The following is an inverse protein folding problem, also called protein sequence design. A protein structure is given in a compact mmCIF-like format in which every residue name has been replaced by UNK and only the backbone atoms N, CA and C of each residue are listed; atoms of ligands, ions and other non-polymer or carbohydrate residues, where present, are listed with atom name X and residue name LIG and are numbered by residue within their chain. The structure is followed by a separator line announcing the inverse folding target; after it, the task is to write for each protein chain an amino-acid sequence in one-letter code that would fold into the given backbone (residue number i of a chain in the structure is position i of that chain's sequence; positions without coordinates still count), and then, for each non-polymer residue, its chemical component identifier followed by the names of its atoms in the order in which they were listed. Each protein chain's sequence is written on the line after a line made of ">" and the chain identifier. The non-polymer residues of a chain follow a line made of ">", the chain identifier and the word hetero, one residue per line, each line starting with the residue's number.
data_IF_809460695101
#
_entry.id   IF_809460695101
#
_cell.length_a   1.000
_cell.length_b   1.000
_cell.length_c   1.000
_cell.angle_alpha   90.00
_cell.angle_beta   90.00
_cell.angle_gamma   90.00
#
_symmetry.space_group_name_H-M   'P 1'
#
loop_
_entity.id
_entity.type
_entity.pdbx_description
1 polymer ?
#
# COMPACT_ATOMS: atom_id res chain seq x y z
N UNK A 1 -8.35 -7.07 21.83
CA UNK A 1 -6.78 -7.45 21.70
C UNK A 1 -7.28 -9.23 21.89
N UNK A 2 -7.06 -9.48 20.67
CA UNK A 2 -6.56 -11.03 20.49
C UNK A 2 -6.00 -11.39 21.27
N UNK A 3 -6.60 -13.06 21.98
CA UNK A 3 -5.42 -13.90 22.41
C UNK A 3 -4.27 -14.17 22.23
N UNK A 4 -4.04 -13.95 20.95
CA UNK A 4 -2.56 -14.50 20.32
C UNK A 4 -1.89 -13.06 20.88
N UNK A 5 -2.05 -11.88 20.87
CA UNK A 5 -1.31 -11.02 21.86
C UNK A 5 -1.02 -10.79 22.74
N UNK A 6 -1.41 -11.45 23.96
CA UNK A 6 -1.24 -12.04 25.54
C UNK A 6 -0.50 -12.99 25.37
N UNK A 7 -0.34 -13.84 24.37
CA UNK A 7 0.85 -14.81 24.55
C UNK A 7 2.04 -14.27 24.34
N UNK A 8 1.93 -13.22 23.13
CA UNK A 8 3.36 -12.86 22.60
C UNK A 8 3.89 -11.98 24.37
N UNK A 9 2.83 -11.18 24.57
CA UNK A 9 3.20 -10.23 25.46
C UNK A 9 4.52 -10.93 26.67
N UNK A 10 3.78 -12.42 27.34
CA UNK A 10 4.10 -13.38 28.14
C UNK A 10 5.79 -13.84 27.91
N UNK A 11 6.11 -13.69 26.35
CA UNK A 11 7.10 -14.33 25.72
C UNK A 11 8.35 -13.27 25.58
N UNK A 12 8.15 -12.18 25.86
CA UNK A 12 8.99 -10.68 25.68
C UNK A 12 8.77 -10.11 24.31
N UNK A 13 7.76 -10.66 23.51
CA UNK A 13 8.08 -10.31 22.02
C UNK A 13 6.86 -9.39 21.76
N UNK A 14 7.09 -8.42 21.04
CA UNK A 14 6.24 -7.49 20.56
C UNK A 14 4.97 -7.80 19.70
N UNK A 15 3.89 -7.28 20.46
CA UNK A 15 2.90 -8.34 19.39
C UNK A 15 2.64 -7.66 18.02
N UNK A 16 2.42 -8.60 17.00
CA UNK A 16 2.24 -8.52 15.71
C UNK A 16 1.65 -7.38 15.29
N UNK A 17 0.52 -7.07 15.34
CA UNK A 17 -0.14 -5.76 15.48
C UNK A 17 0.77 -4.48 15.76
N UNK A 18 1.35 -4.71 16.54
CA UNK A 18 1.90 -3.37 16.66
C UNK A 18 3.39 -3.33 15.71
N UNK A 19 3.83 -4.57 15.31
CA UNK A 19 5.08 -4.29 14.33
C UNK A 19 4.58 -4.24 13.04
N UNK A 20 3.54 -4.14 12.51
CA UNK A 20 2.79 -3.85 11.19
C UNK A 20 3.13 -2.36 11.69
N UNK A 21 3.69 -1.66 10.67
CA UNK A 21 2.46 -0.16 10.74
C UNK A 21 1.27 -0.15 10.67
N UNK A 22 0.58 0.49 11.11
CA UNK A 22 -0.82 0.88 11.36
C UNK A 22 -0.84 1.97 10.36
N UNK A 23 -0.41 2.53 10.05
CA UNK A 23 -0.38 3.93 8.34
C UNK A 23 -0.21 3.27 6.93
N UNK A 24 0.34 2.16 7.26
CA UNK A 24 0.55 1.37 5.99
C UNK A 24 -0.51 1.21 5.30
N UNK A 25 -0.32 1.43 3.27
CA UNK A 25 -0.71 1.17 2.66
C UNK A 25 -1.30 -0.77 3.03
N UNK A 26 -0.78 -1.48 3.21
CA UNK A 26 -0.50 -3.17 3.18
C UNK A 26 -1.58 -3.40 4.50
N UNK A 27 -1.35 -2.41 5.82
CA UNK A 27 -2.55 -2.80 6.77
C UNK A 27 -3.87 -2.10 6.35
N UNK A 28 -3.86 -1.51 5.72
CA UNK A 28 -5.40 -1.00 5.56
C UNK A 28 -6.22 -1.96 4.34
N UNK A 29 -5.22 -2.50 3.28
CA UNK A 29 -5.85 -3.53 2.35
C UNK A 29 -5.55 -5.04 2.97
N UNK A 30 -4.97 -4.97 3.78
CA UNK A 30 -5.64 -6.35 4.84
C UNK A 30 -6.64 -6.05 5.65
N UNK A 31 -6.98 -4.72 5.75
CA UNK A 31 -8.22 -4.63 6.79
C UNK A 31 -9.57 -4.55 5.89
N UNK A 32 -9.24 -4.33 4.88
CA UNK A 32 -10.51 -4.25 3.66
C UNK A 32 -11.08 -5.40 2.86
N UNK A 33 -9.58 -6.22 2.99
CA UNK A 33 -9.77 -7.65 2.70
C UNK A 33 -10.34 -8.73 3.05
N UNK A 34 -10.02 -8.86 4.36
CA UNK A 34 -10.76 -9.32 5.41
C UNK A 34 -12.14 -8.74 6.09
N UNK A 35 -12.94 -9.96 6.23
CA UNK A 35 -14.15 -9.35 7.04
C UNK A 35 -14.10 -8.42 8.17
N UNK A 36 -14.80 -7.57 8.10
CA UNK A 36 -14.49 -6.58 9.69
C UNK A 36 -15.28 -7.84 10.82
N UNK A 37 -14.65 -8.59 11.47
CA UNK A 37 -15.28 -9.15 12.52
C UNK A 37 -15.80 -8.08 14.05
N UNK A 38 -14.67 -6.98 14.56
CA UNK A 38 -15.32 -5.80 15.63
C UNK A 38 -16.13 -4.53 14.97
N UNK A 39 -16.38 -4.39 13.73
CA UNK A 39 -16.85 -3.41 13.70
C UNK A 39 -16.01 -2.06 13.92
N UNK A 40 -14.62 -2.60 14.38
CA UNK A 40 -13.85 -1.44 14.26
C UNK A 40 -13.04 -0.43 13.17
N UNK A 41 -13.20 -1.35 12.15
CA UNK A 41 -11.84 -1.03 11.34
C UNK A 41 -12.03 -0.60 10.67
N UNK A 42 -10.87 0.59 10.12
CA UNK A 42 -10.98 2.09 9.27
C UNK A 42 -11.14 2.63 10.56
N UNK A 43 -11.77 3.28 11.63
CA UNK A 43 -11.67 3.95 12.32
C UNK A 43 -10.59 5.01 12.92
N UNK A 44 -9.02 4.34 12.52
CA UNK A 44 -7.75 4.75 13.07
C UNK A 44 -7.54 6.37 11.84
N UNK A 45 -7.52 7.18 13.07
CA UNK A 45 -7.00 8.61 11.80
C UNK A 45 -5.38 8.63 11.80
N UNK A 46 -5.00 8.58 11.05
CA UNK A 46 -3.18 8.46 10.60
C UNK A 46 -2.69 9.89 11.26
N UNK A 47 -1.00 9.60 11.28
CA UNK A 47 -0.63 10.59 12.36
C UNK A 47 -0.58 11.51 11.78
N UNK A 48 -0.44 11.11 10.47
CA UNK A 48 -0.25 12.90 9.29
C UNK A 48 -1.66 13.30 9.71
N UNK A 49 -2.54 12.88 10.10
CA UNK A 49 -4.03 13.11 9.90
C UNK A 49 -4.30 13.93 11.12
N UNK A 50 -3.58 13.39 11.99
CA UNK A 50 -4.45 14.44 13.33
C UNK A 50 -3.84 16.41 13.87
N UNK A 51 -4.60 16.36 15.07
CA UNK A 51 -4.43 17.67 15.61
C UNK A 51 -4.17 18.54 14.67
N UNK A 52 -5.55 18.61 13.90
CA UNK A 52 -6.09 19.88 12.93
C UNK A 52 -6.03 20.93 13.83
N UNK A 53 -6.33 21.24 15.07
CA UNK A 53 -6.56 22.42 15.81
C UNK A 53 -5.67 23.23 15.83
N UNK A 54 -4.61 22.19 15.42
CA UNK A 54 -3.30 23.18 16.22
C UNK A 54 -2.89 23.94 14.75
N UNK A 55 -1.92 24.91 15.10
CA UNK A 55 -1.29 25.90 14.08
C UNK A 55 -0.26 24.75 13.17
N UNK A 56 0.17 24.69 11.84
CA UNK A 56 0.84 24.15 11.07
C UNK A 56 2.77 24.18 11.65
N UNK A 57 3.03 25.26 12.25
CA UNK A 57 4.30 25.49 12.60
C UNK A 57 4.33 24.05 14.18
N UNK A 58 3.51 24.34 14.70
CA UNK A 58 3.18 23.39 16.33
C UNK A 58 2.99 22.00 15.92
N UNK A 59 2.10 21.44 14.78
CA UNK A 59 1.55 20.35 14.05
C UNK A 59 2.48 19.46 13.93
N UNK A 60 3.32 19.83 13.27
CA UNK A 60 4.46 19.46 13.00
C UNK A 60 5.61 18.72 13.67
N UNK A 61 5.91 19.19 14.73
CA UNK A 61 6.80 18.75 15.87
C UNK A 61 5.27 17.71 16.54
N UNK A 62 4.65 18.05 17.17
CA UNK A 62 3.70 17.15 18.21
C UNK A 62 3.55 16.28 17.26
N UNK A 63 2.89 16.25 16.38
CA UNK A 63 3.08 14.71 15.29
C UNK A 63 4.32 14.06 15.19
N UNK A 64 5.16 14.45 15.01
CA UNK A 64 6.40 13.85 15.12
C UNK A 64 7.16 13.10 16.62
N UNK A 65 6.73 13.48 17.69
CA UNK A 65 6.63 12.84 18.52
C UNK A 65 5.64 11.95 18.72
N UNK A 66 4.21 11.85 18.52
CA UNK A 66 3.33 10.93 18.15
C UNK A 66 3.95 9.70 17.44
N UNK A 67 4.26 10.11 16.40
CA UNK A 67 5.01 9.25 15.52
C UNK A 67 6.16 8.17 16.70
N UNK A 68 7.14 9.35 16.81
CA UNK A 68 7.85 8.36 17.63
C UNK A 68 7.26 7.09 18.96
N UNK A 69 6.36 8.21 19.74
CA UNK A 69 5.67 7.48 21.07
C UNK A 69 4.73 6.44 20.15
N UNK A 70 4.43 6.37 18.89
CA UNK A 70 3.70 4.90 18.55
C UNK A 70 4.83 3.83 17.45
N UNK A 71 5.84 4.23 17.41
CA UNK A 71 7.08 3.72 16.76
C UNK A 71 7.33 2.68 17.67
N UNK A 72 7.96 1.45 16.85
CA UNK A 72 8.53 0.06 17.56
C UNK A 72 9.81 1.05 18.47
N UNK A 73 10.04 0.77 19.62
CA UNK A 73 11.88 1.10 20.18
C UNK A 73 12.15 0.12 19.46
N UNK A 74 13.48 0.82 19.53
CA UNK A 74 14.87 0.48 18.56
C UNK A 74 15.78 -0.23 19.32
N UNK A 75 15.34 -0.61 20.80
CA UNK A 75 15.70 -1.70 22.15
C UNK A 75 15.11 -3.09 21.86
N UNK A 76 14.12 -2.88 20.76
CA UNK A 76 13.01 -4.38 20.66
C UNK A 76 13.18 -4.12 19.38
N UNK A 77 14.43 -4.10 18.57
CA UNK A 77 14.21 -4.43 17.29
C UNK A 77 14.40 -6.07 17.04
N UNK A 78 15.46 -6.74 17.92
CA UNK A 78 15.50 -8.07 18.16
C UNK A 78 14.17 -9.10 18.47
N UNK A 79 13.33 -8.22 19.04
CA UNK A 79 11.92 -8.91 19.35
C UNK A 79 10.69 -8.52 18.37
N UNK A 80 11.48 -8.03 17.25
CA UNK A 80 10.51 -8.87 16.38
C UNK A 80 10.60 -9.38 15.62
N UNK A 81 9.51 -10.20 15.63
CA UNK A 81 8.96 -11.85 14.62
C UNK A 81 8.18 -11.83 13.64
N UNK A 82 8.90 -11.73 12.31
CA UNK A 82 8.22 -11.80 11.25
C UNK A 82 7.48 -12.85 11.31
N UNK A 83 7.33 -14.29 11.45
CA UNK A 83 6.48 -15.37 11.32
C UNK A 83 5.98 -15.47 12.54
N UNK A 84 5.33 -14.30 12.88
CA UNK A 84 4.60 -13.87 14.43
C UNK A 84 3.27 -12.93 13.40
N UNK A 85 4.16 -12.35 12.61
CA UNK A 85 3.01 -11.12 11.60
C UNK A 85 2.56 -11.94 10.71
N UNK A 86 3.47 -12.81 9.92
CA UNK A 86 2.33 -14.09 9.05
C UNK A 86 1.80 -14.46 9.62
N UNK A 87 1.43 -14.97 10.96
CA UNK A 87 0.36 -15.96 11.77
C UNK A 87 -0.70 -14.66 12.03
N UNK A 88 -0.51 -13.86 12.20
CA UNK A 88 -1.33 -12.47 12.51
C UNK A 88 -2.05 -11.72 11.62
N UNK A 89 -1.39 -12.09 10.26
CA UNK A 89 -1.88 -11.84 9.39
C UNK A 89 -3.16 -12.56 8.64
N UNK A 90 -2.72 -14.08 7.99
CA UNK A 90 -3.82 -15.42 8.17
C UNK A 90 -4.86 -15.52 8.82
N UNK A 91 -4.77 -15.29 10.67
CA UNK A 91 -5.37 -15.23 11.06
C UNK A 91 -6.45 -14.04 11.00
N UNK A 92 -6.48 -12.93 10.59
CA UNK A 92 -7.32 -12.05 9.77
C UNK A 92 -8.53 -12.49 9.20
N UNK A 93 -8.54 -13.75 8.46
CA UNK A 93 -9.61 -14.23 7.81
C UNK A 93 -10.34 -15.47 8.51
N UNK A 94 -11.52 -15.65 8.12
CA UNK A 94 -12.42 -16.60 8.59
C UNK A 94 -11.69 -18.19 8.57
N UNK A 95 -12.51 -19.03 9.20
CA UNK A 95 -11.64 -20.22 9.16
C UNK A 95 -12.78 -21.12 7.78
N UNK A 96 -12.75 -20.59 6.59
CA UNK A 96 -13.22 -20.96 5.42
C UNK A 96 -12.39 -21.12 4.29
N UNK A 97 -12.78 -22.28 3.75
CA UNK A 97 -11.85 -22.86 2.27
C UNK A 97 -12.03 -21.77 0.85
N UNK A 98 -11.43 -21.04 0.27
CA UNK A 98 -10.94 -20.47 -0.79
C UNK A 98 -10.99 -20.83 -1.82
N UNK A 99 -11.39 -20.00 -2.74
CA UNK A 99 -11.45 -20.59 -4.28
C UNK A 99 -10.02 -20.29 -4.80
N UNK A 100 -9.78 -18.97 -4.31
CA UNK A 100 -8.67 -18.00 -5.23
C UNK A 100 -7.64 -17.36 -3.55
N UNK A 101 -7.02 -17.17 -3.89
CA UNK A 101 -5.95 -16.84 -2.82
C UNK A 101 -5.05 -15.56 -3.61
N UNK A 102 -5.44 -14.07 -3.43
CA UNK A 102 -4.18 -12.85 -3.87
C UNK A 102 -2.94 -12.76 -3.17
N UNK A 103 -2.09 -12.47 -3.43
CA UNK A 103 -0.26 -12.84 -2.95
C UNK A 103 0.13 -11.42 -3.59
N UNK A 104 1.09 -10.76 -2.99
CA UNK A 104 1.47 -9.83 -3.73
C UNK A 104 2.25 -8.39 -2.81
N UNK A 105 2.19 -7.43 -4.31
CA UNK A 105 3.10 -6.07 -3.57
C UNK A 105 1.52 -5.42 -3.28
N UNK A 106 1.54 -4.30 -2.36
CA UNK A 106 0.28 -3.78 -1.91
C UNK A 106 -0.48 -2.63 -2.74
N UNK A 107 -1.75 -2.75 -3.43
CA UNK A 107 -2.08 -2.08 -4.46
C UNK A 107 -3.46 -2.36 -4.15
N UNK A 108 -4.25 -1.09 -4.28
CA UNK A 108 -5.81 -1.36 -4.00
C UNK A 108 -7.07 -2.14 -4.72
N UNK A 109 -6.18 -1.98 -6.34
CA UNK A 109 -6.93 -3.30 -6.93
C UNK A 109 -6.88 -4.89 -6.24
N UNK A 110 -5.52 -5.26 -5.78
CA UNK A 110 -5.58 -6.65 -5.18
C UNK A 110 -6.70 -6.65 -3.59
N UNK A 111 -7.36 -5.34 -2.95
CA UNK A 111 -8.33 -5.57 -2.35
C UNK A 111 -9.80 -5.99 -2.87
N UNK A 112 -9.96 -5.28 -3.93
CA UNK A 112 -10.93 -5.29 -4.97
C UNK A 112 -10.84 -6.62 -5.53
N UNK A 113 -10.26 -7.18 -5.71
CA UNK A 113 -10.05 -8.58 -6.36
C UNK A 113 -10.32 -9.43 -5.16
N UNK A 114 -9.87 -9.48 -4.23
CA UNK A 114 -9.84 -10.28 -2.99
C UNK A 114 -11.21 -10.19 -2.26
N UNK A 115 -12.27 -8.60 -2.75
CA UNK A 115 -13.60 -8.82 -2.62
C UNK A 115 -14.21 -9.81 -3.86
N UNK A 116 -14.21 -9.31 -4.77
CA UNK A 116 -14.78 -10.12 -5.65
C UNK A 116 -14.67 -11.45 -6.16
N UNK A 117 -13.41 -11.89 -6.23
CA UNK A 117 -12.97 -13.36 -6.00
C UNK A 117 -13.33 -14.13 -4.73
N UNK A 118 -13.80 -13.16 -3.80
CA UNK A 118 -14.15 -13.90 -2.17
C UNK A 118 -12.74 -14.79 -1.66
N UNK A 119 -11.75 -13.88 -2.22
CA UNK A 119 -10.36 -14.77 -2.45
C UNK A 119 -9.74 -14.33 -0.53
N UNK A 120 -8.49 -14.43 -0.10
CA UNK A 120 -7.86 -13.77 0.97
C UNK A 120 -6.54 -13.00 0.39
N UNK A 121 -6.19 -12.10 0.76
CA UNK A 121 -5.16 -11.07 0.53
C UNK A 121 -3.99 -11.69 1.17
N UNK A 122 -2.63 -11.44 0.68
CA UNK A 122 -1.40 -12.03 1.38
C UNK A 122 -0.51 -11.43 1.33
N UNK A 123 0.09 -9.95 1.75
CA UNK A 123 1.10 -9.30 1.22
C UNK A 123 2.29 -10.12 0.84
N UNK A 124 3.54 -9.53 -0.02
CA UNK A 124 4.32 -10.04 0.32
C UNK A 124 5.61 -9.41 0.76
N UNK A 125 5.39 -8.45 1.95
CA UNK A 125 5.99 -7.99 2.80
C UNK A 125 5.51 -7.17 3.31
N UNK A 126 5.78 -6.37 4.27
CA UNK A 126 5.03 -5.79 5.28
C UNK A 126 6.45 -4.18 6.12
N UNK A 127 5.81 -2.75 6.38
CA UNK A 127 6.13 -2.13 6.97
C UNK A 127 6.47 -2.33 8.16
N UNK A 128 7.58 -1.86 8.53
CA UNK A 128 7.49 -1.43 10.53
C UNK A 128 8.28 -0.33 10.97
N UNK A 129 8.01 0.95 11.41
CA UNK A 129 8.43 2.39 11.75
C UNK A 129 8.96 1.81 13.12
N UNK A 130 10.50 1.91 13.04
CA UNK A 130 11.30 2.20 14.60
C UNK A 130 11.64 3.48 14.31
N UNK A 131 11.99 3.90 16.47
CA UNK A 131 12.20 5.34 16.34
C UNK A 131 13.65 5.75 16.09
N UNK A 132 13.93 6.92 15.85
CA UNK A 132 15.14 7.17 15.73
C UNK A 132 15.49 8.43 16.69
N UNK A 133 15.71 8.29 17.69
CA UNK A 133 16.23 8.96 18.73
C UNK A 133 17.24 9.83 18.19
N UNK A 134 17.49 11.69 18.02
CA UNK A 134 17.99 12.50 17.83
C UNK A 134 18.66 12.40 16.19
N UNK A 135 17.84 11.97 14.99
CA UNK A 135 17.32 11.45 14.26
C UNK A 135 17.34 13.17 13.33
N UNK A 136 17.76 13.10 11.99
CA UNK A 136 17.63 14.82 11.47
C UNK A 136 17.03 13.73 9.30
N UNK A 137 15.86 14.82 9.41
CA UNK A 137 15.34 14.48 8.17
C UNK A 137 16.48 14.77 7.07
N UNK A 138 17.29 15.68 7.27
CA UNK A 138 18.50 16.08 5.97
C UNK A 138 19.71 14.99 6.58
N UNK A 139 19.51 14.06 7.40
CA UNK A 139 20.92 13.59 7.41
C UNK A 139 20.32 12.02 7.11
N UNK A 140 20.33 11.78 5.45
CA UNK A 140 20.28 10.16 5.26
C UNK A 140 21.20 9.12 5.20
N UNK A 141 22.51 9.72 5.55
CA UNK A 141 23.55 8.78 5.77
C UNK A 141 23.69 7.98 7.14
N UNK A 142 23.09 9.22 8.34
CA UNK A 142 22.90 8.94 9.14
C UNK A 142 22.26 8.25 9.39
N UNK A 143 20.81 8.07 8.71
CA UNK A 143 19.25 7.25 8.72
C UNK A 143 20.05 5.81 8.24
N UNK A 144 20.59 6.16 7.54
CA UNK A 144 21.02 4.35 6.58
C UNK A 144 21.70 3.76 7.47
N UNK A 145 23.17 4.19 8.60
CA UNK A 145 23.69 3.63 9.25
C UNK A 145 22.91 3.33 10.32
N UNK A 146 22.11 3.80 11.18
CA UNK A 146 21.35 3.58 11.77
C UNK A 146 20.24 2.78 11.80
N UNK A 147 19.53 2.58 10.61
CA UNK A 147 18.95 1.43 10.14
C UNK A 147 19.40 0.31 9.89
N UNK A 148 21.05 0.24 9.27
CA UNK A 148 21.69 -0.81 8.73
C UNK A 148 21.91 -1.76 10.38
N UNK A 149 21.92 -0.61 11.41
CA UNK A 149 21.89 -1.88 12.55
C UNK A 149 21.06 -2.20 13.02
N UNK A 150 19.91 -1.59 12.88
CA UNK A 150 18.24 -2.18 13.67
C UNK A 150 18.38 -3.30 12.54
N UNK A 151 18.22 -3.45 11.23
CA UNK A 151 18.23 -4.24 9.95
C UNK A 151 19.05 -5.73 10.68
N UNK A 152 20.60 -5.43 11.03
CA UNK A 152 21.00 -6.30 11.28
C UNK A 152 20.34 -7.31 12.42
N UNK A 153 20.14 -7.02 13.31
CA UNK A 153 19.00 -7.45 14.87
C UNK A 153 18.04 -7.85 14.31
N UNK A 154 16.96 -7.45 13.70
CA UNK A 154 15.91 -8.05 12.95
C UNK A 154 15.89 -8.91 12.23
N UNK A 155 17.23 -9.46 11.65
CA UNK A 155 17.81 -9.77 10.39
C UNK A 155 18.07 -11.29 11.17
N UNK A 156 18.91 -11.01 12.46
CA UNK A 156 19.81 -12.36 12.90
C UNK A 156 18.62 -13.35 13.81
N UNK A 157 17.41 -12.34 14.06
CA UNK A 157 15.89 -13.45 14.48
C UNK A 157 14.59 -13.67 13.07
N UNK A 158 15.36 -13.31 12.17
CA UNK A 158 14.12 -13.70 10.73
C UNK A 158 15.14 -13.92 9.17
N UNK A 159 15.72 -15.05 8.88
CA UNK A 159 16.85 -15.69 8.19
C UNK A 159 15.62 -15.45 6.81
N UNK A 160 14.53 -15.65 7.00
CA UNK A 160 13.56 -15.46 6.16
C UNK A 160 12.95 -14.31 5.34
N UNK A 161 13.78 -13.40 5.53
CA UNK A 161 13.36 -11.50 4.85
C UNK A 161 14.69 -10.89 4.54
N UNK A 162 14.61 -9.87 3.03
CA UNK A 162 15.07 -9.15 3.05
C UNK A 162 14.89 -7.68 3.92
N UNK A 163 15.38 -6.61 4.31
CA UNK A 163 15.62 -5.70 4.71
C UNK A 163 15.64 -4.30 3.72
N UNK A 164 14.20 -3.91 3.41
CA UNK A 164 14.54 -2.47 2.45
C UNK A 164 14.48 -1.18 3.53
N UNK A 165 14.97 -0.29 3.71
CA UNK A 165 14.65 1.51 4.56
C UNK A 165 14.63 1.96 3.26
N UNK A 166 13.39 2.73 3.64
CA UNK A 166 13.16 4.01 3.13
C UNK A 166 13.29 5.34 3.16
N UNK A 167 14.22 5.67 3.27
CA UNK A 167 14.37 8.00 3.55
C UNK A 167 13.56 8.88 2.86
N UNK A 168 12.41 8.92 3.28
CA UNK A 168 11.55 9.67 1.89
C UNK A 168 10.66 10.62 3.11
N UNK A 169 10.98 12.25 2.66
CA UNK A 169 10.50 13.36 3.47
C UNK A 169 9.58 14.03 2.63
N UNK A 170 9.42 13.59 1.70
CA UNK A 170 7.91 13.94 0.75
C UNK A 170 6.82 13.36 1.24
N UNK A 171 7.17 11.83 1.40
CA UNK A 171 5.43 11.24 2.02
C UNK A 171 5.84 10.82 3.52
N UNK A 172 6.86 11.36 4.19
CA UNK A 172 6.86 11.46 5.94
C UNK A 172 6.49 12.21 6.48
N UNK A 173 7.02 13.90 5.25
CA UNK A 173 7.02 15.16 5.86
C UNK A 173 7.73 15.19 7.32
N UNK A 174 7.19 16.25 8.21
CA UNK A 174 7.60 16.29 9.85
C UNK A 174 8.01 14.89 10.50
N UNK A 175 7.67 13.75 9.60
CA UNK A 175 8.18 12.54 10.91
C UNK A 175 9.17 11.98 10.21
N UNK A 176 9.75 12.20 8.76
CA UNK A 176 10.92 12.17 8.40
C UNK A 176 12.23 12.54 9.85
N UNK A 177 12.74 12.01 10.13
CA UNK A 177 13.88 12.39 10.85
C UNK A 177 13.94 11.85 12.53
N UNK A 178 12.62 11.45 12.62
CA UNK A 178 12.48 10.93 14.38
C UNK A 178 11.78 9.18 14.12
N UNK A 179 11.93 8.94 13.01
CA UNK A 179 12.10 7.12 12.81
C UNK A 179 12.55 7.13 11.76
N UNK A 180 12.61 5.81 11.15
CA UNK A 180 13.14 4.51 10.02
C UNK A 180 11.89 3.70 10.12
N UNK A 181 12.14 3.81 8.14
CA UNK A 181 10.97 2.87 7.89
C UNK A 181 11.51 2.00 7.70
N UNK A 182 11.55 0.62 8.10
CA UNK A 182 11.77 -0.53 7.57
C UNK A 182 11.32 -1.34 6.71
N UNK A 183 11.35 -1.74 5.71
CA UNK A 183 10.12 -2.81 4.61
C UNK A 183 10.63 -4.13 4.98
N UNK A 184 10.43 -5.24 5.87
CA UNK A 184 10.79 -6.67 5.92
C UNK A 184 9.52 -7.33 4.64
N UNK A 185 10.60 -7.63 3.45
CA UNK A 185 10.19 -8.51 2.66
C UNK A 185 10.22 -10.02 2.29
N UNK A 186 9.48 -10.79 1.89
CA UNK A 186 9.68 -12.23 2.57
C UNK A 186 10.41 -12.59 1.31
N UNK A 187 11.90 -13.42 1.66
CA UNK A 187 12.57 -13.94 0.53
C UNK A 187 12.49 -15.07 0.57
N UNK A 188 11.68 -15.80 1.93
CA UNK A 188 11.41 -17.70 1.73
C UNK A 188 10.27 -17.43 2.52
N UNK A 189 8.70 -17.93 1.86
CA UNK A 189 7.68 -18.24 2.22
C UNK A 189 7.27 -18.27 3.56
N UNK A 190 6.64 -17.68 4.32
CA UNK A 190 6.42 -17.80 5.91
C UNK A 190 5.65 -19.34 5.97
N UNK A 191 5.71 -19.75 7.19
CA UNK A 191 5.35 -20.70 7.45
C UNK A 191 3.56 -20.80 7.47
N UNK A 192 3.16 -19.96 7.61
CA UNK A 192 1.47 -19.34 8.10
C UNK A 192 1.21 -19.06 6.95
N UNK A 193 2.16 -18.45 5.91
CA UNK A 193 1.19 -18.77 4.18
C UNK A 193 1.35 -19.98 3.57
N UNK A 194 2.13 -20.81 3.79
CA UNK A 194 2.46 -21.68 3.12
C UNK A 194 1.35 -23.06 3.72
N UNK A 195 0.89 -22.88 5.06
CA UNK A 195 -0.24 -23.89 5.76
C UNK A 195 -1.38 -23.03 5.20
N UNK A 196 -1.65 -21.87 4.96
CA UNK A 196 -2.87 -21.50 4.72
C UNK A 196 -3.36 -21.72 3.26
N UNK A 197 -2.20 -21.96 2.06
CA UNK A 197 -2.20 -22.31 0.97
C UNK A 197 -2.44 -23.62 0.72
N UNK A 198 -2.26 -24.08 2.18
CA UNK A 198 -2.76 -26.22 1.47
C UNK A 198 -3.44 -26.44 2.37
N UNK A 199 -4.09 -25.58 3.54
CA UNK A 199 -5.12 -26.54 4.18
C UNK A 199 -6.45 -25.53 3.88
N UNK A 200 -6.03 -23.89 3.29
CA UNK A 200 -7.51 -23.11 3.09
C UNK A 200 -7.55 -22.67 1.62
N UNK A 201 -6.45 -23.07 0.82
CA UNK A 201 -7.08 -23.72 -0.71
C UNK A 201 -7.91 -24.46 -0.75
N UNK A 202 -9.01 -24.02 -1.76
CA UNK A 202 -9.56 -25.58 -2.27
C UNK A 202 -8.99 -26.45 -3.06
N UNK A 203 -9.28 -27.53 -2.94
CA UNK A 203 -8.60 -28.53 -4.26
C UNK A 203 -9.24 -27.74 -5.68
N UNK A 204 -8.14 -27.79 -6.50
CA UNK A 204 -8.24 -26.82 -7.84
C UNK A 204 -8.53 -25.56 -7.83
N UNK A 205 -8.27 -24.97 -6.16
CA UNK A 205 -8.15 -23.59 -6.15
C UNK A 205 -6.95 -22.90 -7.07
N UNK A 206 -7.30 -21.56 -7.34
CA UNK A 206 -6.16 -20.68 -7.62
C UNK A 206 -5.27 -19.66 -6.58
N UNK A 207 -3.82 -19.32 -7.32
CA UNK A 207 -2.96 -18.25 -6.46
C UNK A 207 -2.83 -17.37 -7.87
N UNK A 208 -3.48 -16.36 -7.51
CA UNK A 208 -2.54 -14.84 -7.76
C UNK A 208 -1.32 -14.34 -7.70
N UNK A 209 -0.41 -14.36 -7.87
CA UNK A 209 0.83 -13.19 -7.12
C UNK A 209 0.96 -11.89 -8.02
N UNK A 210 0.44 -10.60 -7.83
CA UNK A 210 0.61 -9.66 -8.19
C UNK A 210 2.15 -9.16 -7.75
N UNK A 211 2.77 -8.31 -8.81
CA UNK A 211 3.68 -8.07 -8.72
C UNK A 211 4.39 -6.66 -9.79
N UNK A 212 5.24 -5.88 -8.54
CA UNK A 212 5.19 -4.49 -8.81
C UNK A 212 6.77 -4.44 -9.57
N UNK A 213 6.58 -4.01 -10.37
CA UNK A 213 7.90 -4.11 -11.38
C UNK A 213 9.31 -2.88 -11.25
N UNK A 214 8.38 -1.79 -10.37
CA UNK A 214 8.97 -0.54 -10.37
C UNK A 214 10.75 -0.78 -9.72
N UNK A 215 11.32 0.12 -10.40
CA UNK A 215 12.95 -0.17 -9.87
C UNK A 215 13.44 1.08 -9.32
N UNK A 216 14.14 1.71 -8.23
CA UNK A 216 14.99 2.57 -7.56
C UNK A 216 16.16 2.50 -7.56
N UNK A 217 17.07 3.55 -7.19
CA UNK A 217 18.94 3.69 -7.13
C UNK A 217 18.04 3.13 -5.47
N UNK A 218 19.48 2.40 -5.18
CA UNK A 218 19.65 1.26 -3.92
C UNK A 218 20.92 1.15 -3.34
N UNK A 219 21.42 2.13 -2.46
CA UNK A 219 22.18 1.86 -1.77
C UNK A 219 22.28 0.49 -1.09
N UNK A 220 23.67 -0.38 -1.44
CA UNK A 220 23.77 -1.37 -0.21
C UNK A 220 24.70 -1.53 1.02
N UNK A 221 24.11 -1.50 2.17
CA UNK A 221 24.50 -1.45 3.98
C UNK A 221 24.51 -2.36 3.95
N UNK A 222 24.44 -3.68 3.51
CA UNK A 222 25.24 -4.68 4.47
C UNK A 222 23.98 -5.93 3.58
N UNK A 223 24.42 -7.48 4.18
CA UNK A 223 23.91 -8.76 3.84
C UNK A 223 22.02 -8.01 3.80
N UNK A 224 21.41 -8.60 3.10
CA UNK A 224 20.26 -9.05 2.96
C UNK A 224 19.53 -6.97 3.07
N UNK A 225 19.82 -5.86 2.99
CA UNK A 225 20.17 -5.18 3.74
C UNK A 225 19.92 -3.69 2.38
N UNK A 226 19.37 -3.03 1.98
CA UNK A 226 19.11 -1.99 1.07
C UNK A 226 18.59 -0.88 1.73
N UNK A 227 19.05 0.18 1.47
CA UNK A 227 18.62 1.95 1.09
C UNK A 227 18.24 2.35 0.18
N UNK A 228 16.71 3.16 0.52
CA UNK A 228 16.60 3.93 -0.98
C UNK A 228 16.24 5.41 0.11
N UNK A 229 16.88 6.49 -0.86
CA UNK A 229 16.49 7.94 -1.06
C UNK A 229 15.14 8.20 -1.38
N UNK A 230 14.11 8.12 -0.73
CA UNK A 230 12.98 8.51 -1.67
C UNK A 230 12.16 7.24 -2.22
N UNK A 231 11.22 7.29 -2.65
CA UNK A 231 10.37 5.96 -3.07
C UNK A 231 9.27 6.32 -4.95
N UNK A 232 9.57 5.42 -4.98
CA UNK A 232 8.28 5.32 -6.56
C UNK A 232 6.86 5.92 -6.24
N UNK A 233 6.57 5.35 -5.02
CA UNK A 233 4.89 6.33 -4.60
C UNK A 233 4.32 7.42 -4.31
N UNK A 234 5.67 8.58 -4.54
CA UNK A 234 5.25 9.81 -4.28
C UNK A 234 5.15 10.37 -5.40
N UNK A 235 5.33 9.84 -6.45
CA UNK A 235 5.24 10.34 -7.93
C UNK A 235 6.54 11.36 -8.63
N UNK A 236 7.47 11.59 -7.47
CA UNK A 236 8.40 11.88 -8.32
C UNK A 236 9.86 10.85 -8.79
N UNK A 237 10.83 11.56 -9.44
CA UNK A 237 12.00 10.61 -9.67
C UNK A 237 13.01 10.67 -8.69
N UNK A 238 13.78 9.46 -8.63
CA UNK A 238 14.99 9.79 -8.26
C UNK A 238 16.21 11.23 -8.04
N UNK A 239 16.16 11.67 -9.28
CA UNK A 239 16.43 12.66 -9.87
C UNK A 239 15.92 14.22 -8.92
N UNK A 240 14.82 13.51 -8.98
CA UNK A 240 13.90 14.88 -7.73
C UNK A 240 14.08 15.58 -6.55
N UNK A 241 14.97 14.23 -5.82
CA UNK A 241 15.36 13.90 -4.23
C UNK A 241 16.62 14.65 -4.51
N UNK A 242 17.03 16.07 -4.90
CA UNK A 242 18.81 17.21 -4.59
C UNK A 242 18.11 17.93 -4.01
N UNK A 243 19.66 19.07 -3.59
CA UNK A 243 18.92 20.11 -3.13
C UNK A 243 19.10 21.35 -4.34
N UNK A 244 19.47 20.84 -5.92
CA UNK A 244 19.55 21.44 -6.91
C UNK A 244 17.70 21.51 -7.75
N UNK A 245 16.75 20.82 -7.33
CA UNK A 245 15.25 20.66 -7.29
C UNK A 245 15.28 21.76 -6.30
N UNK A 246 14.07 23.19 -7.00
CA UNK A 246 13.65 23.96 -6.03
C UNK A 246 12.16 23.57 -4.96
N UNK A 247 11.41 22.69 -5.63
CA UNK A 247 10.54 22.01 -4.89
C UNK A 247 10.78 20.96 -3.66
N UNK A 248 12.30 20.19 -4.02
CA UNK A 248 12.54 19.42 -2.84
C UNK A 248 13.41 20.46 -1.90
N UNK A 249 14.36 21.59 -2.35
CA UNK A 249 14.64 22.99 -1.53
C UNK A 249 13.61 22.80 -0.62
N UNK A 250 12.78 23.78 -1.22
CA UNK A 250 11.24 24.21 -0.08
C UNK A 250 10.33 23.09 1.09
N UNK A 251 10.59 22.08 0.32
CA UNK A 251 10.22 21.31 1.28
C UNK A 251 11.49 20.70 2.52
N UNK A 252 12.66 20.90 1.95
CA UNK A 252 13.89 20.45 3.19
C UNK A 252 13.94 21.79 4.16
N UNK A 253 13.64 22.87 3.58
CA UNK A 253 13.43 24.12 4.58
C UNK A 253 11.96 24.14 5.07
N UNK A 254 11.26 23.77 4.99
CA UNK A 254 9.69 23.50 5.96
C UNK A 254 9.62 22.98 6.47
N UNK A 255 10.64 21.60 6.84
CA UNK A 255 11.14 20.27 7.57
C UNK A 255 12.00 20.77 8.63
N UNK A 256 12.82 22.27 8.11
CA UNK A 256 13.89 22.84 9.06
C UNK A 256 15.14 21.90 8.92
N UNK A 257 15.35 21.03 7.29
CA UNK A 257 16.32 20.62 7.38
C UNK A 257 17.35 21.37 6.65
N UNK A 258 18.43 21.46 7.12
CA UNK A 258 19.75 22.65 6.82
C UNK A 258 20.80 21.85 5.60
N UNK A 259 20.98 20.60 5.72
CA UNK A 259 21.76 19.49 4.80
C UNK A 259 20.76 18.99 4.58
N UNK A 260 21.32 18.07 2.96
CA UNK A 260 21.31 17.38 2.28
C UNK A 260 22.34 16.81 1.81
N UNK A 261 23.12 15.65 2.68
CA UNK A 261 24.52 15.35 1.98
C UNK A 261 24.55 13.68 1.56
N UNK A 262 25.43 13.82 0.68
CA UNK A 262 25.53 12.26 -0.32
C UNK A 262 25.19 12.25 -1.34
N UNK A 263 25.67 11.17 -2.43
CA UNK A 263 24.82 10.86 -3.47
C UNK A 263 24.42 9.22 -3.51
N UNK A 264 23.35 9.87 -4.18
CA UNK A 264 22.73 7.99 -4.45
C UNK A 264 22.32 7.65 -5.53
N UNK A 265 21.92 8.58 -6.81
CA UNK A 265 21.72 8.49 -7.95
C UNK A 265 22.30 7.94 -8.73
N UNK A 266 23.62 7.40 -8.47
CA UNK A 266 24.64 6.83 -9.23
C UNK A 266 24.11 5.28 -8.95
N UNK A 267 23.59 5.04 -7.67
CA UNK A 267 23.34 3.77 -7.36
C UNK A 267 22.74 2.47 -8.00
N UNK A 268 23.14 1.40 -8.61
CA UNK A 268 22.48 0.46 -9.00
C UNK A 268 20.72 0.29 -8.71
N UNK A 269 20.40 0.76 -10.13
CA UNK A 269 18.62 0.26 -9.72
C UNK A 269 18.37 -1.07 -9.41
N UNK A 270 17.70 -1.29 -8.40
CA UNK A 270 17.21 -2.75 -8.05
C UNK A 270 15.22 -2.20 -7.69
N UNK A 271 14.95 -3.72 -7.66
CA UNK A 271 13.66 -3.54 -7.50
C UNK A 271 13.19 -2.52 -6.04
N UNK A 272 11.95 -1.57 -6.33
CA UNK A 272 11.91 -1.22 -5.08
C UNK A 272 11.42 -1.56 -3.76
N UNK A 273 10.82 -1.08 -3.08
CA UNK A 273 10.23 -0.96 -1.64
C UNK A 273 9.07 -2.07 -1.48
N UNK A 274 8.04 -1.97 -2.59
CA UNK A 274 6.90 -2.05 -2.98
C UNK A 274 6.73 -3.95 -3.58
N UNK A 275 7.81 -4.10 -4.47
CA UNK A 275 8.17 -4.80 -5.26
C UNK A 275 8.19 -6.06 -4.78
N UNK A 276 8.10 -6.51 -3.57
CA UNK A 276 8.65 -7.58 -2.87
C UNK A 276 9.99 -8.21 -3.01
N UNK A 277 10.29 -9.36 -2.90
CA UNK A 277 11.46 -9.49 -2.53
C UNK A 277 11.65 -11.40 -3.68
N UNK A 278 12.26 -11.31 -5.27
CA UNK A 278 12.27 -12.06 -5.75
C UNK A 278 12.40 -13.55 -5.70
N UNK A 279 13.22 -13.78 -4.14
CA UNK A 279 13.36 -15.28 -3.83
C UNK A 279 12.00 -16.08 -3.54
N UNK A 280 11.20 -15.60 -3.58
CA UNK A 280 9.57 -16.10 -3.04
C UNK A 280 9.21 -16.55 -4.30
N UNK A 281 9.21 -16.00 -5.58
CA UNK A 281 8.67 -16.78 -6.40
C UNK A 281 8.44 -18.04 -6.56
N UNK A 282 9.91 -18.93 -6.57
CA UNK A 282 10.42 -20.32 -6.90
C UNK A 282 9.53 -21.01 -5.99
N UNK A 283 9.44 -20.55 -4.47
CA UNK A 283 8.79 -21.15 -3.28
C UNK A 283 7.43 -21.45 -3.66
N UNK A 284 6.70 -20.61 -4.23
CA UNK A 284 5.47 -20.34 -4.57
C UNK A 284 4.66 -21.13 -5.81
N UNK A 285 5.67 -21.12 -6.60
CA UNK A 285 5.68 -22.42 -7.91
C UNK A 285 5.64 -24.11 -7.35
N UNK A 286 6.59 -24.08 -6.23
CA UNK A 286 7.23 -25.57 -6.07
C UNK A 286 5.85 -25.64 -4.78
N UNK A 287 4.92 -24.80 -4.46
CA UNK A 287 4.17 -25.14 -3.36
C UNK A 287 2.77 -25.25 -4.61
N UNK A 288 2.80 -24.49 -5.38
CA UNK A 288 1.64 -24.77 -6.07
C UNK A 288 1.52 -25.99 -6.95
N UNK A 289 2.70 -27.03 -7.31
CA UNK A 289 2.97 -27.95 -7.89
C UNK A 289 2.75 -29.39 -7.19
N UNK A 290 2.99 -28.98 -5.39
CA UNK A 290 3.01 -29.99 -4.99
C UNK A 290 1.32 -29.57 -4.19
N UNK A 291 0.82 -29.10 -4.45
CA UNK A 291 -0.85 -28.91 -3.89
C UNK A 291 -1.70 -28.87 -4.92
N UNK A 292 -1.39 -29.39 -6.04
CA UNK A 292 -2.18 -29.29 -7.55
C UNK A 292 -2.91 -28.04 -7.85
N UNK A 293 -2.32 -26.72 -6.99
CA UNK A 293 -3.18 -25.53 -7.09
C UNK A 293 -2.53 -25.09 -8.50
N UNK A 294 -3.33 -23.72 -9.31
CA UNK A 294 -3.05 -23.30 -9.72
C UNK A 294 -2.55 -22.02 -9.74
N UNK A 295 -1.20 -21.48 -10.21
CA UNK A 295 -0.62 -19.86 -10.01
C UNK A 295 -0.56 -19.38 -11.16
N UNK A 296 -1.30 -17.91 -11.27
CA UNK A 296 -1.21 -16.64 -11.90
C UNK A 296 -0.08 -15.94 -11.43
N UNK A 297 0.01 -15.52 -12.72
CA UNK A 297 1.14 -13.86 -12.20
C UNK A 297 0.66 -12.67 -13.13
N UNK A 298 0.55 -11.84 -12.25
CA UNK A 298 0.58 -10.43 -12.76
C UNK A 298 1.88 -9.86 -12.44
N UNK A 299 2.64 -8.91 -13.45
CA UNK A 299 3.75 -8.12 -13.11
C UNK A 299 2.95 -6.64 -14.15
N UNK A 300 3.25 -5.57 -13.22
CA UNK A 300 2.85 -4.34 -13.50
C UNK A 300 3.99 -3.38 -13.73
N UNK A 301 4.64 -2.27 -14.49
CA UNK A 301 5.69 -1.52 -14.31
C UNK A 301 5.27 -0.41 -13.74
N UNK A 302 3.69 0.00 -13.44
CA UNK A 302 3.17 0.98 -12.73
C UNK A 302 1.51 0.65 -12.04
N UNK A 303 1.44 1.41 -11.01
CA UNK A 303 0.28 1.01 -10.39
C UNK A 303 -1.15 1.72 -11.07
N UNK A 304 -0.96 2.64 -12.11
CA UNK A 304 -1.91 3.16 -12.61
C UNK A 304 -2.12 1.83 -13.52
N UNK A 305 -1.13 1.47 -14.22
CA UNK A 305 -1.44 0.30 -15.93
C UNK A 305 -2.23 -0.54 -15.26
N UNK A 306 -1.93 -0.98 -13.85
CA UNK A 306 -2.85 -2.52 -13.24
C UNK A 306 -4.22 -1.90 -12.54
N UNK A 307 -4.31 -0.57 -12.61
CA UNK A 307 -5.64 -0.26 -12.02
C UNK A 307 -6.48 -0.15 -13.61
N UNK A 308 -6.18 0.69 -14.30
CA UNK A 308 -6.74 0.81 -15.57
C UNK A 308 -7.36 -0.83 -16.01
N UNK A 309 -6.21 -1.76 -16.25
CA UNK A 309 -6.57 -3.68 -16.92
C UNK A 309 -7.30 -3.96 -15.44
N UNK A 310 -7.62 -4.17 -14.36
CA UNK A 310 -8.96 -3.90 -13.65
C UNK A 310 -10.05 -3.93 -13.49
N UNK A 311 -9.76 -2.41 -14.24
CA UNK A 311 -11.14 -1.80 -13.72
C UNK A 311 -12.03 -2.06 -15.31
N UNK A 312 -11.22 -1.93 -16.20
CA UNK A 312 -12.25 -2.93 -17.49
C UNK A 312 -11.93 -4.17 -17.56
N UNK A 313 -11.62 -4.94 -16.68
CA UNK A 313 -12.13 -6.10 -16.33
C UNK A 313 -13.23 -6.43 -15.38
N UNK A 314 -13.53 -5.45 -14.60
CA UNK A 314 -14.32 -5.33 -13.83
C UNK A 314 -15.57 -4.54 -14.48
N UNK A 315 -15.19 -3.72 -15.54
CA UNK A 315 -16.68 -3.47 -16.67
C UNK A 315 -17.11 -4.44 -16.97
N UNK A 316 -16.42 -5.62 -17.77
CA UNK A 316 -16.86 -6.56 -18.75
C UNK A 316 -17.42 -7.06 -17.52
N UNK A 317 -16.95 -7.42 -16.37
CA UNK A 317 -17.38 -8.19 -15.54
C UNK A 317 -19.47 -8.03 -15.42
N UNK A 318 -19.22 -6.74 -14.71
CA UNK A 318 -20.53 -5.99 -13.96
C UNK A 318 -21.27 -5.57 -15.76
N UNK A 319 -20.93 -6.30 -16.80
CA UNK A 319 -21.66 -5.48 -18.18
C UNK A 319 -21.95 -4.56 -18.55
N UNK A 320 -20.95 -3.79 -18.29
CA UNK A 320 -21.07 -2.31 -18.50
C UNK A 320 -20.95 -1.03 -17.43
N UNK A 321 -21.11 -1.57 -16.16
CA UNK A 321 -21.42 -0.96 -14.74
C UNK A 321 -21.16 0.64 -15.10
N UNK A 322 -22.70 1.53 -14.28
CA UNK A 322 -23.10 2.77 -14.72
C UNK A 322 -21.90 3.75 -13.89
N UNK A 323 -21.78 3.01 -12.75
CA UNK A 323 -20.64 4.32 -12.06
C UNK A 323 -19.48 3.96 -11.88
N UNK A 324 -18.15 4.44 -11.93
CA UNK A 324 -17.09 4.54 -11.29
C UNK A 324 -16.41 5.59 -9.65
N UNK A 325 -15.35 4.74 -9.74
CA UNK A 325 -15.17 5.03 -7.74
C UNK A 325 -13.83 5.35 -8.40
N UNK A 326 -13.17 6.45 -8.49
CA UNK A 326 -11.58 6.29 -8.07
C UNK A 326 -11.50 7.06 -7.01
N UNK A 327 -10.96 5.63 -6.08
CA UNK A 327 -10.20 5.85 -5.07
C UNK A 327 -8.71 6.28 -4.82
N UNK A 328 -8.04 6.65 -4.01
CA UNK A 328 -6.79 6.80 -3.76
C UNK A 328 -6.33 6.17 -2.34
N UNK A 329 -4.80 6.05 -2.23
CA UNK A 329 -4.14 5.58 -1.10
C UNK A 329 -5.28 4.50 -0.46
N UNK A 330 -5.47 4.63 0.84
CA UNK A 330 -6.16 4.13 2.03
C UNK A 330 -7.28 4.43 1.95
N UNK A 331 -8.41 5.07 1.73
CA UNK A 331 -9.40 5.77 1.10
C UNK A 331 -9.78 4.07 -0.21
N UNK A 332 -10.19 3.71 -0.04
CA UNK A 332 -11.17 2.18 -0.65
C UNK A 332 -12.15 1.59 0.20
N UNK A 333 -12.92 1.13 -0.62
CA UNK A 333 -14.03 0.12 -0.23
C UNK A 333 -14.40 -1.02 -0.85
N UNK A 334 -13.64 -2.16 -1.38
CA UNK A 334 -14.20 -2.81 -2.22
C UNK A 334 -15.01 -3.68 -2.19
N UNK A 335 -15.71 -4.15 -0.70
CA UNK A 335 -16.92 -4.68 -0.81
C UNK A 335 -18.21 -3.85 -0.82
N UNK A 336 -17.95 -2.48 -0.45
CA UNK A 336 -19.03 -1.34 -0.70
C UNK A 336 -19.24 -1.40 -2.25
N UNK A 337 -18.14 -1.31 -2.95
CA UNK A 337 -17.99 -0.78 -4.18
C UNK A 337 -18.82 -2.35 -5.13
N UNK A 338 -18.66 -3.26 -4.90
CA UNK A 338 -19.12 -4.46 -5.74
C UNK A 338 -20.67 -4.53 -5.30
N UNK A 339 -20.88 -4.49 -3.82
CA UNK A 339 -22.00 -4.47 -3.83
C UNK A 339 -23.24 -2.99 -4.39
N UNK A 340 -22.48 -2.17 -4.96
CA UNK A 340 -22.92 -0.92 -5.43
C UNK A 340 -22.85 -1.17 -6.83
N UNK A 341 -22.08 -2.30 -7.58
CA UNK A 341 -21.35 -2.29 -9.09
C UNK A 341 -20.63 -0.90 -9.48
N UNK A 342 -20.29 -0.12 -8.70
CA UNK A 342 -19.24 0.44 -8.81
C UNK A 342 -17.94 -0.35 -9.12
N UNK A 343 -17.46 0.58 -10.79
CA UNK A 343 -16.08 0.25 -11.30
C UNK A 343 -15.25 0.88 -10.60
N UNK A 344 -14.10 0.09 -9.33
CA UNK A 344 -12.73 0.89 -9.00
C UNK A 344 -11.82 1.18 -9.87
N UNK A 345 -11.16 2.61 -10.08
CA UNK A 345 -9.51 2.77 -10.43
C UNK A 345 -9.11 3.29 -9.09
N UNK A 346 -7.72 2.77 -8.88
CA UNK A 346 -7.24 2.92 -7.80
C UNK A 346 -6.19 3.84 -7.68
N UNK A 347 -5.71 5.23 -7.27
CA UNK A 347 -4.15 5.61 -7.48
C UNK A 347 -4.02 5.33 -6.26
N UNK A 348 -2.31 5.50 -6.42
CA UNK A 348 -1.29 4.65 -5.62
C UNK A 348 -1.03 5.81 -4.06
N UNK A 349 -1.31 6.92 -4.77
CA UNK A 349 -0.99 8.24 -4.06
C UNK A 349 -1.60 8.93 -4.98
N UNK A 350 -1.80 10.65 -3.76
CA UNK A 350 -1.92 11.62 -4.05
C UNK A 350 -1.39 12.60 -5.71
N UNK A 351 -0.63 11.99 -6.01
CA UNK A 351 0.83 12.23 -7.14
C UNK A 351 -0.16 13.00 -7.94
N UNK A 352 1.00 13.67 -8.80
CA UNK A 352 0.31 14.16 -9.81
C UNK A 352 0.42 13.05 -11.18
N UNK A 353 1.40 12.61 -10.55
CA UNK A 353 1.48 11.45 -11.67
C UNK A 353 0.27 9.99 -11.56
N UNK A 354 -0.12 10.18 -10.22
CA UNK A 354 -1.81 9.29 -10.40
C UNK A 354 -2.53 9.53 -10.69
N UNK A 355 -2.75 11.08 -11.03
CA UNK A 355 -3.77 11.67 -11.21
C UNK A 355 -3.66 11.61 -12.50
N UNK A 356 -2.76 11.95 -13.21
CA UNK A 356 -2.95 11.64 -14.92
C UNK A 356 -3.00 10.63 -15.33
N UNK A 357 -2.50 9.49 -14.33
CA UNK A 357 -2.90 7.86 -15.21
C UNK A 357 -4.47 7.74 -15.16
N UNK A 358 -4.96 8.25 -13.66
CA UNK A 358 -6.75 8.10 -13.96
C UNK A 358 -6.81 9.29 -14.61
N UNK A 359 -6.30 9.94 -15.36
CA UNK A 359 -6.91 11.20 -16.60
C UNK A 359 -7.32 10.66 -17.92
N UNK A 360 -5.74 10.02 -18.23
CA UNK A 360 -5.74 8.74 -19.36
C UNK A 360 -6.60 8.22 -19.92
N UNK A 361 -6.65 6.74 -18.06
CA UNK A 361 -7.62 5.82 -18.43
C UNK A 361 -8.96 6.30 -19.13
N UNK A 362 -9.60 7.47 -18.05
CA UNK A 362 -10.75 8.12 -18.41
C UNK A 362 -11.02 8.59 -19.43
N UNK A 363 -9.96 9.32 -20.23
CA UNK A 363 -10.53 9.65 -21.25
C UNK A 363 -10.00 9.41 -22.29
N UNK A 364 -9.41 7.55 -22.58
CA UNK A 364 -9.88 6.39 -22.94
C UNK A 364 -10.87 5.67 -23.05
N UNK A 365 -11.67 5.92 -22.21
CA UNK A 365 -12.97 4.96 -21.39
C UNK A 365 -14.05 5.23 -22.30
N UNK A 366 -15.19 4.11 -22.67
CA UNK A 366 -16.27 4.55 -22.36
C UNK A 366 -16.86 5.72 -21.13
N UNK A 367 -17.76 6.50 -21.52
CA UNK A 367 -18.21 7.40 -20.51
C UNK A 367 -19.01 6.78 -19.36
N UNK A 368 -19.02 7.11 -18.23
CA UNK A 368 -19.23 6.87 -17.10
C UNK A 368 -20.89 7.84 -16.73
N UNK A 369 -21.78 6.51 -16.55
CA UNK A 369 -23.01 8.19 -16.29
C UNK A 369 -22.98 8.77 -14.68
N UNK A 370 -22.38 8.17 -13.52
CA UNK A 370 -21.81 8.65 -12.37
C UNK A 370 -20.45 8.38 -11.84
N UNK A 371 -20.14 9.17 -11.01
CA UNK A 371 -18.56 9.54 -10.87
C UNK A 371 -18.29 10.06 -9.35
N UNK A 372 -17.63 9.24 -8.28
CA UNK A 372 -17.35 9.36 -7.62
C UNK A 372 -15.60 9.69 -7.20
N UNK A 373 -14.75 10.43 -6.76
CA UNK A 373 -13.34 10.85 -6.93
C UNK A 373 -13.14 10.89 -5.26
N UNK A 374 -12.14 10.00 -4.70
CA UNK A 374 -11.79 10.11 -3.04
C UNK A 374 -10.34 9.90 -3.30
N UNK A 375 -9.77 11.96 -3.46
CA UNK A 375 -8.00 11.65 -3.41
C UNK A 375 -7.60 11.81 -1.95
N UNK A 376 -7.36 10.30 -1.29
CA UNK A 376 -6.41 10.77 0.62
C UNK A 376 -5.52 12.21 0.30
N UNK A 377 -6.11 12.98 1.44
CA UNK A 377 -5.03 14.10 2.08
C UNK A 377 -3.31 12.90 1.98
N UNK A 378 -2.81 13.72 1.06
CA UNK A 378 -1.51 13.41 1.61
C UNK A 378 -0.83 13.37 2.90
N UNK A 379 -1.28 14.63 3.82
CA UNK A 379 -0.96 14.91 4.69
C UNK A 379 0.54 15.65 4.73
N UNK A 380 1.19 16.05 3.78
CA UNK A 380 1.95 16.65 3.41
C UNK A 380 2.11 17.97 2.55
N UNK A 381 2.21 19.31 2.29
CA UNK A 381 2.12 20.16 1.30
C UNK A 381 3.48 19.95 0.40
N UNK A 382 3.56 19.73 -0.80
CA UNK A 382 4.61 19.42 -1.54
C UNK A 382 3.96 19.85 -3.26
N UNK A 383 4.94 20.31 -3.94
CA UNK A 383 4.45 20.57 -5.32
C UNK A 383 4.67 19.16 -6.09
N UNK A 384 4.42 17.96 -5.63
CA UNK A 384 4.20 16.73 -6.38
C UNK A 384 3.13 16.09 -6.11
N UNK A 385 2.23 16.92 -5.52
CA UNK A 385 0.72 16.44 -5.22
C UNK A 385 -0.42 17.21 -6.52
N UNK A 386 -1.36 15.88 -6.86
CA UNK A 386 -2.41 16.71 -7.51
C UNK A 386 -2.92 17.86 -6.65
N UNK A 387 -3.62 18.64 -7.30
CA UNK A 387 -4.43 19.85 -7.04
C UNK A 387 -5.88 19.11 -6.26
N UNK A 388 -6.67 20.04 -5.63
CA UNK A 388 -7.96 19.35 -5.44
C UNK A 388 -8.63 19.85 -7.17
N UNK A 389 -8.27 20.86 -7.72
CA UNK A 389 -8.74 21.51 -8.65
C UNK A 389 -8.63 20.16 -9.91
N UNK A 390 -7.31 19.45 -9.91
CA UNK A 390 -7.25 18.29 -10.58
C UNK A 390 -8.23 17.34 -10.00
N UNK A 391 -8.39 16.84 -9.03
CA UNK A 391 -9.16 16.00 -8.37
C UNK A 391 -10.38 16.50 -9.43
N UNK A 392 -11.18 17.82 -9.11
CA UNK A 392 -12.06 17.70 -9.52
C UNK A 392 -12.45 17.60 -10.85
N UNK A 393 -11.33 17.98 -11.56
CA UNK A 393 -11.82 17.59 -12.96
C UNK A 393 -12.18 16.45 -13.57
N UNK A 394 -11.34 15.31 -12.52
CA UNK A 394 -11.93 13.42 -12.97
C UNK A 394 -13.22 13.50 -12.64
N UNK A 395 -13.99 13.73 -12.04
CA UNK A 395 -15.60 13.97 -11.72
C UNK A 395 -15.84 14.85 -12.67
N UNK A 396 -15.29 15.46 -13.10
CA UNK A 396 -16.28 15.85 -14.90
C UNK A 396 -16.35 15.15 -15.61
N UNK A 397 -15.61 14.28 -16.20
CA UNK A 397 -15.68 13.35 -16.88
C UNK A 397 -17.23 12.39 -16.71
N UNK A 398 -17.80 11.89 -16.11
CA UNK A 398 -18.96 11.23 -15.76
C UNK A 398 -20.10 12.18 -16.63
N UNK A 399 -21.02 11.28 -17.07
CA UNK A 399 -22.30 12.34 -18.25
C UNK A 399 -22.86 12.59 -17.32
N UNK A 400 -23.45 12.25 -16.03
CA UNK A 400 -24.64 12.56 -15.70
C UNK A 400 -24.38 13.46 -13.98
N UNK A 401 -23.89 12.43 -12.95
CA UNK A 401 -23.20 13.11 -11.72
C UNK A 401 -21.94 12.34 -11.40
N UNK A 402 -21.01 13.94 -11.80
CA UNK A 402 -19.56 13.62 -10.90
C UNK A 402 -19.19 14.25 -9.77
N UNK A 403 -18.66 13.73 -8.93
CA UNK A 403 -18.80 14.30 -7.41
C UNK A 403 -17.46 13.96 -6.72
N UNK A 404 -16.35 14.75 -6.27
CA UNK A 404 -15.56 14.74 -5.45
C UNK A 404 -16.46 15.02 -3.83
N UNK A 405 -15.71 13.96 -3.00
CA UNK A 405 -16.18 13.72 -1.68
C UNK A 405 -15.78 15.28 -0.74
N UNK A 406 -17.12 15.88 -0.36
CA UNK A 406 -17.00 16.43 0.71
C UNK A 406 -15.84 16.99 1.86
N UNK A 407 -16.14 15.99 2.06
CA UNK A 407 -15.06 15.68 3.81
C UNK A 407 -13.85 15.50 3.38
N UNK A 408 -13.34 14.87 2.49
CA UNK A 408 -12.17 14.54 1.39
C UNK A 408 -11.48 15.75 1.34
N UNK A 409 -12.38 16.63 0.76
CA UNK A 409 -12.19 17.85 -0.32
C UNK A 409 -11.86 18.77 0.81
N UNK A 410 -12.39 18.57 1.94
CA UNK A 410 -11.96 19.86 2.96
C UNK A 410 -11.03 19.79 3.94
N UNK A 411 -10.47 18.37 3.42
CA UNK A 411 -9.52 17.96 4.45
C UNK A 411 -7.65 18.02 3.54
N UNK A 412 -7.92 18.33 2.13
CA UNK A 412 -6.42 17.98 0.87
C UNK A 412 -6.22 19.27 1.49
N UNK A 413 -4.81 19.15 1.12
CA UNK A 413 -3.99 18.32 1.42
C UNK A 413 -3.84 17.66 2.56
N UNK A 414 -3.59 18.36 3.73
CA UNK A 414 -3.12 18.22 5.01
C UNK A 414 -3.58 17.07 5.82
N UNK A 415 -5.11 16.66 5.78
CA UNK A 415 -5.36 16.02 6.96
C UNK A 415 -5.62 14.32 6.24
N UNK A 416 -4.82 13.68 6.46
CA UNK A 416 -5.10 12.36 5.84
C UNK A 416 -6.51 11.56 7.14
N UNK A 417 -7.61 10.78 6.44
CA UNK A 417 -8.82 10.48 6.82
C UNK A 417 -8.77 9.01 7.46
N UNK A 418 -9.55 9.07 8.19
CA UNK A 418 -9.94 7.49 8.52
C UNK A 418 -10.43 6.51 7.47
N UNK A 419 -10.11 5.44 7.44
CA UNK A 419 -10.43 4.90 5.83
C UNK A 419 -11.64 4.25 5.80
N UNK A 420 -12.52 4.18 7.19
CA UNK A 420 -14.27 4.17 6.83
C UNK A 420 -14.70 5.44 6.74
N UNK A 421 -14.07 6.28 5.80
CA UNK A 421 -14.81 7.54 5.39
C UNK A 421 -14.79 7.07 3.72
N UNK A 422 -13.88 6.32 3.18
CA UNK A 422 -14.47 5.57 1.89
C UNK A 422 -15.82 4.83 1.79
N UNK A 423 -16.06 4.16 3.18
CA UNK A 423 -16.87 3.15 3.41
C UNK A 423 -18.87 4.38 2.99
N UNK A 424 -18.41 5.16 3.59
CA UNK A 424 -19.60 6.36 3.78
C UNK A 424 -19.68 6.83 2.03
N UNK A 425 -18.60 7.45 1.50
CA UNK A 425 -18.33 8.09 0.48
C UNK A 425 -18.79 6.67 -0.70
N UNK A 426 -18.86 5.92 -0.58
CA UNK A 426 -19.56 4.88 -1.41
C UNK A 426 -20.68 4.48 -0.94
N UNK A 427 -21.20 4.57 0.04
CA UNK A 427 -22.60 4.45 0.52
C UNK A 427 -23.48 5.59 0.11
N UNK A 428 -22.84 6.50 0.09
CA UNK A 428 -23.10 8.06 -0.69
C UNK A 428 -23.58 7.72 -1.82
N UNK A 429 -23.00 7.22 -3.06
CA UNK A 429 -22.40 7.03 -4.09
C UNK A 429 -23.26 6.35 -4.93
N UNK A 430 -24.18 5.10 -4.58
CA UNK A 430 -25.17 4.52 -5.18
C UNK A 430 -25.92 3.48 -4.44
N UNK A 431 -26.71 3.13 -4.51
CA UNK A 431 -27.93 1.97 -3.99
C UNK A 431 -27.44 0.44 -3.94
N UNK A 432 -27.32 0.09 -3.12
CA UNK A 432 -27.22 -1.65 -3.07
C UNK A 432 -27.84 -2.15 -4.15
N UNK A 433 -27.22 -2.75 -4.79
CA UNK A 433 -27.84 -3.67 -5.71
C UNK A 433 -27.51 -5.46 -5.29
N UNK A 434 -28.60 -5.90 -6.17
CA UNK A 434 -28.42 -7.79 -6.03
C UNK A 434 -26.50 -8.27 -6.11
N UNK A 435 -25.85 -8.83 -5.18
CA UNK A 435 -24.77 -9.26 -5.88
C UNK A 435 -24.64 -9.85 -6.81
N UNK A 436 -23.45 -10.00 -7.64
CA UNK A 436 -23.05 -10.24 -8.76
C UNK A 436 -22.86 -11.59 -8.76
N UNK A 437 -22.99 -12.29 -9.79
CA UNK A 437 -22.02 -14.18 -10.01
C UNK A 437 -20.58 -13.61 -9.47
N UNK A 438 -20.10 -14.28 -8.23
CA UNK A 438 -18.47 -14.86 -8.23
C UNK A 438 -17.69 -14.68 -9.55
N UNK A 439 -16.83 -13.42 -9.30
CA UNK A 439 -15.66 -13.76 -10.55
C UNK A 439 -15.32 -14.39 -10.43
N UNK A 440 -14.60 -15.75 -11.76
CA UNK A 440 -13.55 -16.01 -11.70
C UNK A 440 -12.90 -15.87 -12.01
N UNK A 441 -11.01 -16.77 -10.95
CA UNK A 441 -10.02 -16.18 -11.45
C UNK A 441 -9.38 -16.31 -13.09
N UNK A 442 -10.15 -17.75 -13.52
CA UNK A 442 -9.60 -17.83 -15.31
C UNK A 442 -10.28 -16.98 -15.99
N UNK A 443 -11.58 -16.42 -15.76
CA UNK A 443 -12.20 -15.42 -16.17
C UNK A 443 -11.66 -13.85 -16.13
N UNK A 444 -11.03 -13.54 -15.16
CA UNK A 444 -10.25 -12.31 -15.15
C UNK A 444 -9.09 -12.49 -15.42
N UNK A 445 -8.13 -14.00 -15.50
CA UNK A 445 -7.16 -13.75 -16.04
C UNK A 445 -6.96 -13.75 -17.59
N UNK A 446 -7.85 -14.38 -18.52
CA UNK A 446 -8.38 -14.11 -19.61
C UNK A 446 -8.79 -12.52 -20.36
N UNK A 447 -9.61 -11.81 -19.25
CA UNK A 447 -10.01 -10.48 -19.27
C UNK A 447 -8.19 -9.91 -19.65
N UNK A 448 -7.67 -9.40 -18.51
CA UNK A 448 -6.54 -9.51 -18.20
C UNK A 448 -6.11 -9.37 -19.38
N UNK A 449 -5.24 -10.56 -20.25
CA UNK A 449 -4.45 -11.00 -21.02
C UNK A 449 -5.14 -10.44 -22.68
N UNK A 450 -6.32 -10.17 -22.51
CA UNK A 450 -6.71 -9.22 -23.66
C UNK A 450 -6.69 -7.84 -23.63
N UNK A 451 -6.12 -7.40 -22.76
CA UNK A 451 -5.51 -5.60 -22.54
C UNK A 451 -4.45 -5.86 -21.92
N UNK A 452 -3.87 -6.70 -22.16
CA UNK A 452 -2.19 -7.09 -21.36
C UNK A 452 -1.11 -6.07 -21.92
N UNK A 453 -1.57 -6.41 -23.71
CA UNK A 453 -0.41 -5.59 -24.55
C UNK A 453 -0.59 -4.04 -24.76
N UNK A 454 -2.04 -3.95 -24.40
CA UNK A 454 -2.02 -2.57 -24.60
C UNK A 454 -1.83 -1.65 -23.34
N UNK A 455 -1.66 -2.10 -22.46
CA UNK A 455 -1.80 -2.04 -20.48
C UNK A 455 -0.53 -1.80 -20.00
N UNK A 456 0.50 -2.45 -20.83
CA UNK A 456 1.53 -3.20 -20.48
C UNK A 456 1.73 -3.82 -19.31
N UNK A 457 0.70 -4.72 -19.39
CA UNK A 457 0.82 -5.96 -18.57
C UNK A 457 1.57 -7.06 -19.01
N UNK A 458 2.01 -7.91 -17.52
CA UNK A 458 3.00 -9.44 -18.31
C UNK A 458 1.65 -10.16 -17.25
N UNK A 459 0.87 -11.43 -18.09
CA UNK A 459 -0.02 -12.29 -17.26
C UNK A 459 0.67 -13.45 -17.62
N UNK A 460 1.12 -13.69 -16.40
CA UNK A 460 1.50 -15.13 -16.36
C UNK A 460 1.16 -16.62 -16.31
#
# INVERSE_FOLDING_TARGET
>A
MSVFNRQQQRQGKIPAARVFCPDSLDRSFLEVAAPDRDGTSGHRVPVLGRRSELPPYLRGQVLANEAAAEAVPAEAADKIDAGAVARWITAQYPDDKYAAVVLGSPHGGAAHLAATLGAAWLPTGFPVTLRWPGGSTGDWPAAMDWGAGLASLIAAGNPGVSVRQVHDPVRRGPLCGTTVTLRLRWRVLPFAYAEFLRTRLQPGGTSLLLRDMRTWPVLEAGPDFGFQVGSPTTGWTADDYGPDRPAFRRLLDGLGADQWSGSFRDAPSQYAETAGDPALDPQLRDLAEQTGCRTYRVLYKSPEMFSAGLADAFRAYLDGGEGCLVECGRLLDPSGSLRRRLIPYWCESASERAFTGAEWWLAGSEPFDDMTVLPEPPGTDGGVHATLRQWRSLASFAARNGRLDRVVAGHYPLLPLPTRQAARAVAEAAETRPTPPRLTMPTLIDSLRSDAAALGLLVG
#
